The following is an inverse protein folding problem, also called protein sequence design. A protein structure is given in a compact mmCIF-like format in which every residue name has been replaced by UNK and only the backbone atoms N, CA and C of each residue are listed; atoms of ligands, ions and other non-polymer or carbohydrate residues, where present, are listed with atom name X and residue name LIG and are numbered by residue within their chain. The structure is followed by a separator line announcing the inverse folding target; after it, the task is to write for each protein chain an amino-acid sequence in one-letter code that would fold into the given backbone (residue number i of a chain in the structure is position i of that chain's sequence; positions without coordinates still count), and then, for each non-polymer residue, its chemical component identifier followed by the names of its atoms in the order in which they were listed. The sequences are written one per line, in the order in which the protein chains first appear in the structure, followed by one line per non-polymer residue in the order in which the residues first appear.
data_IF_061614659270
#
_entry.id   IF_061614659270
#
_cell.length_a   1.000
_cell.length_b   1.000
_cell.length_c   1.000
_cell.angle_alpha   90.00
_cell.angle_beta   90.00
_cell.angle_gamma   90.00
#
_symmetry.space_group_name_H-M   'P 1'
#
loop_
_entity.id
_entity.type
_entity.pdbx_description
1 polymer ?
#
# COMPACT_ATOMS: atom_id res chain seq x y z
N UNK A 1 -22.59 6.05 0.53
CA UNK A 1 -21.08 5.84 -0.06
C UNK A 1 -20.53 7.24 -0.66
N UNK A 2 -19.57 8.13 -0.41
CA UNK A 2 -20.02 9.29 -0.90
C UNK A 2 -18.59 8.85 -1.92
N UNK A 3 -18.38 9.01 -3.51
CA UNK A 3 -17.34 8.75 -4.03
C UNK A 3 -16.07 9.41 -3.64
N UNK A 4 -16.24 10.66 -3.31
CA UNK A 4 -15.46 12.01 -2.65
C UNK A 4 -14.38 11.04 -1.38
N UNK A 5 -15.21 10.17 -0.45
CA UNK A 5 -14.24 9.80 0.03
C UNK A 5 -13.81 8.51 0.08
N UNK A 6 -14.39 8.09 -1.14
CA UNK A 6 -13.80 6.40 -1.17
C UNK A 6 -12.44 7.36 -1.83
N UNK A 7 -12.50 8.25 -2.70
CA UNK A 7 -11.29 8.13 -3.63
C UNK A 7 -10.25 8.57 -2.32
N UNK A 8 -10.12 9.73 -1.10
CA UNK A 8 -9.59 9.98 -0.55
C UNK A 8 -9.14 8.63 0.27
N UNK A 9 -9.58 7.84 0.74
CA UNK A 9 -8.81 6.78 1.07
C UNK A 9 -7.84 5.99 0.39
N UNK A 10 -8.47 5.96 -0.62
CA UNK A 10 -7.16 5.14 -2.02
C UNK A 10 -5.49 6.11 -1.88
N UNK A 11 -6.31 7.65 -2.27
CA UNK A 11 -5.02 8.18 -1.76
C UNK A 11 -4.19 8.32 -0.67
N UNK A 12 -4.98 8.07 0.12
CA UNK A 12 -3.41 8.01 1.45
C UNK A 12 -3.09 6.70 1.25
N UNK A 13 -3.77 5.48 1.39
CA UNK A 13 -3.95 4.07 1.58
C UNK A 13 -2.51 3.36 0.77
N UNK A 14 -3.22 3.83 -1.16
CA UNK A 14 -2.12 3.04 -1.97
C UNK A 14 -1.42 4.14 -2.58
N UNK A 15 -2.11 4.93 -3.12
CA UNK A 15 -1.44 6.09 -4.45
C UNK A 15 -0.28 7.02 -3.39
N UNK A 16 -0.81 7.33 -1.97
CA UNK A 16 0.25 7.97 -1.01
C UNK A 16 1.68 7.68 -1.28
N UNK A 17 1.42 5.82 -1.07
CA UNK A 17 2.69 4.92 -0.79
C UNK A 17 3.55 5.02 -1.81
N UNK A 18 3.06 4.77 -2.92
CA UNK A 18 3.35 4.59 -4.48
C UNK A 18 4.89 6.01 -4.80
N UNK A 19 4.70 6.90 -4.35
CA UNK A 19 5.64 7.59 -4.99
C UNK A 19 6.43 7.57 -4.05
N UNK A 20 6.29 7.51 -2.26
CA UNK A 20 7.54 7.30 -1.11
C UNK A 20 8.13 5.99 -1.21
N UNK A 21 7.72 4.76 -2.16
CA UNK A 21 8.76 3.96 -2.67
C UNK A 21 9.26 3.85 -3.83
N UNK A 22 8.82 4.59 -4.74
CA UNK A 22 9.86 5.71 -5.94
C UNK A 22 10.87 6.30 -5.45
N UNK A 23 10.52 7.14 -4.15
CA UNK A 23 12.04 7.77 -3.90
C UNK A 23 12.89 7.60 -3.07
N UNK A 24 12.60 6.24 -2.23
CA UNK A 24 13.48 5.58 -1.20
C UNK A 24 14.12 4.75 -2.35
N UNK A 25 13.37 4.00 -3.03
CA UNK A 25 14.16 2.43 -3.82
C UNK A 25 15.87 2.80 -4.37
N UNK A 26 15.67 3.82 -5.04
CA UNK A 26 17.09 4.19 -5.78
C UNK A 26 17.96 4.25 -4.76
N UNK A 27 18.02 5.25 -3.38
CA UNK A 27 18.86 4.91 -2.45
C UNK A 27 18.87 3.47 -1.85
N UNK A 28 18.19 2.90 -1.52
CA UNK A 28 18.04 1.22 -0.77
C UNK A 28 19.10 0.74 -1.85
N UNK A 29 18.42 0.67 -3.13
CA UNK A 29 19.74 -0.32 -4.49
C UNK A 29 20.80 0.19 -4.42
N UNK A 30 21.56 1.28 -4.39
CA UNK A 30 22.89 2.43 -4.13
C UNK A 30 23.85 0.99 -2.78
N UNK A 31 22.78 0.92 -1.88
CA UNK A 31 23.55 0.63 -0.85
C UNK A 31 23.23 -1.06 -0.51
N UNK A 32 22.69 -1.78 -1.41
CA UNK A 32 22.32 -2.86 -1.60
C UNK A 32 22.02 -3.47 -0.27
N UNK A 33 20.59 -2.60 0.36
CA UNK A 33 19.91 -3.42 1.43
C UNK A 33 18.72 -2.61 1.63
N UNK A 34 17.60 -3.16 1.49
CA UNK A 34 16.04 -2.86 1.36
C UNK A 34 15.45 -3.51 2.31
N UNK A 35 15.00 -2.92 3.33
CA UNK A 35 13.79 -2.82 3.72
C UNK A 35 12.45 -2.18 3.94
N UNK A 36 11.73 -2.27 3.29
CA UNK A 36 10.20 -1.66 3.50
C UNK A 36 9.02 -2.59 3.85
N UNK A 37 8.74 -1.74 5.01
CA UNK A 37 7.71 -2.03 5.94
C UNK A 37 6.05 -1.19 5.67
N UNK A 38 5.41 -2.45 5.28
CA UNK A 38 3.80 -1.26 5.11
C UNK A 38 3.26 -1.91 6.25
N UNK A 39 2.26 -0.94 6.44
CA UNK A 39 1.32 -1.52 7.76
C UNK A 39 -0.24 -2.14 6.99
N UNK A 40 -0.21 -3.06 6.82
CA UNK A 40 -1.44 -3.66 6.76
C UNK A 40 -2.66 -3.80 7.08
N UNK A 41 -3.53 -4.57 6.98
CA UNK A 41 -4.72 -4.80 8.17
C UNK A 41 -5.03 -5.98 8.55
N UNK A 42 -5.50 -6.51 9.47
CA UNK A 42 -6.55 -7.62 9.52
C UNK A 42 -7.86 -7.66 8.94
N UNK A 43 -8.25 -6.01 8.34
CA UNK A 43 -9.69 -6.69 7.57
C UNK A 43 -9.43 -6.86 6.13
N UNK A 44 -7.91 -7.13 5.89
CA UNK A 44 -8.04 -8.51 4.67
C UNK A 44 -8.21 -9.66 4.46
N UNK A 45 -8.18 -10.02 5.80
CA UNK A 45 -8.51 -11.63 6.59
C UNK A 45 -10.02 -12.08 6.87
N UNK A 46 -10.56 -10.92 7.00
CA UNK A 46 -11.49 -10.95 7.83
C UNK A 46 -12.97 -9.90 6.52
N UNK A 47 -14.71 -10.80 6.16
CA UNK A 47 -15.71 -9.82 5.94
C UNK A 47 -15.67 -8.21 6.51
N UNK A 48 -14.97 -7.84 5.95
CA UNK A 48 -14.82 -5.88 6.48
C UNK A 48 -16.12 -5.38 6.01
N UNK A 49 -16.96 -4.49 6.68
CA UNK A 49 -17.87 -3.61 6.49
C UNK A 49 -17.51 -2.28 5.54
N UNK A 50 -15.90 -2.44 5.56
CA UNK A 50 -15.17 -0.82 4.97
C UNK A 50 -14.93 -1.55 3.53
N UNK A 51 -15.81 -1.86 2.76
CA UNK A 51 -15.20 -2.25 1.34
C UNK A 51 -14.12 -1.49 0.31
N UNK A 52 -14.32 -0.26 0.50
CA UNK A 52 -13.25 0.49 0.08
C UNK A 52 -12.04 0.67 0.76
N UNK A 53 -12.07 0.65 2.23
CA UNK A 53 -10.22 0.69 3.16
C UNK A 53 -9.90 -1.01 2.94
N UNK A 54 -10.61 -2.01 2.73
CA UNK A 54 -10.34 -3.06 2.55
C UNK A 54 -9.78 -3.31 1.26
N UNK A 55 -10.55 -2.93 0.33
CA UNK A 55 -9.87 -2.63 -1.39
C UNK A 55 -8.09 -1.97 -1.14
N UNK A 56 -8.22 -1.11 -0.50
CA UNK A 56 -7.09 -0.41 -1.00
C UNK A 56 -5.91 -0.66 0.02
N UNK A 57 -6.50 -1.68 1.44
CA UNK A 57 -5.36 -2.42 1.99
C UNK A 57 -5.27 -3.76 1.11
N UNK A 58 -5.66 -4.54 1.04
CA UNK A 58 -5.57 -5.01 -0.48
C UNK A 58 -4.58 -4.77 -1.91
N UNK A 59 -4.57 -3.42 -2.10
CA UNK A 59 -3.85 -3.04 -2.95
C UNK A 59 -3.01 -3.17 -2.50
N UNK A 60 -2.21 -2.27 -1.36
CA UNK A 60 -0.88 -2.20 -0.69
C UNK A 60 -0.16 -3.47 -0.63
N UNK A 61 -1.17 -4.95 0.08
CA UNK A 61 0.18 -5.54 0.14
C UNK A 61 0.36 -6.29 -0.91
N UNK A 62 -0.55 -6.39 -2.01
CA UNK A 62 -0.31 -7.21 -3.69
C UNK A 62 0.99 -6.20 -4.16
N UNK A 63 0.89 -4.80 -3.94
CA UNK A 63 2.14 -4.16 -4.24
C UNK A 63 3.24 -4.69 -3.75
N UNK A 64 3.66 -4.70 -2.24
CA UNK A 64 4.64 -5.15 -1.55
C UNK A 64 5.02 -6.45 -1.55
N UNK A 65 4.24 -7.39 -2.33
CA UNK A 65 4.37 -8.68 -2.35
C UNK A 65 5.36 -8.45 -3.54
N UNK A 66 4.80 -7.96 -4.11
CA UNK A 66 5.80 -7.75 -5.69
C UNK A 66 6.95 -7.25 -5.64
N UNK A 67 7.31 -6.21 -4.88
CA UNK A 67 8.52 -5.15 -4.42
C UNK A 67 9.41 -6.26 -3.84
N UNK A 68 8.60 -7.30 -3.11
CA UNK A 68 9.65 -8.13 -2.82
C UNK A 68 10.16 -9.45 -3.11
N UNK A 69 9.63 -9.75 -4.57
CA UNK A 69 10.41 -10.30 -5.35
C UNK A 69 11.33 -9.41 -6.64
N UNK A 70 11.01 -8.48 -6.17
CA UNK A 70 12.20 -7.45 -6.91
C UNK A 70 13.71 -7.46 -6.22
#
# INVERSE_FOLDING_TARGET
MHARTNQRIFDTNFFGVVPMNRAVLPHMRRHSSCLLVHIGSGAVELESPFAFYSASKWALEALGQVYSQE
#
